data_IF_110360423831
#
_entry.id   IF_110360423831
#
_cell.length_a   1.000
_cell.length_b   1.000
_cell.length_c   1.000
_cell.angle_alpha   90.00
_cell.angle_beta   90.00
_cell.angle_gamma   90.00
#
_symmetry.space_group_name_H-M   'P 1'
#
loop_
_entity.id
_entity.type
_entity.pdbx_description
1 polymer ?
#
# COMPACT_ATOMS: atom_id res chain seq x y z
N UNK A 1 -42.26 34.18 -25.62
CA UNK A 1 -40.60 34.14 -24.92
C UNK A 1 -40.92 32.85 -23.91
N UNK A 2 -39.84 32.06 -24.27
CA UNK A 2 -40.23 30.97 -23.57
C UNK A 2 -38.87 30.97 -22.28
N UNK A 3 -38.83 31.11 -20.93
CA UNK A 3 -37.36 30.99 -20.44
C UNK A 3 -37.20 29.13 -20.00
N UNK A 4 -36.60 28.75 -20.52
CA UNK A 4 -36.04 27.25 -20.24
C UNK A 4 -35.04 27.21 -19.05
N UNK A 5 -35.94 26.78 -17.64
CA UNK A 5 -34.87 26.70 -16.64
C UNK A 5 -33.97 25.77 -16.60
N UNK A 6 -32.48 25.95 -17.05
CA UNK A 6 -31.59 24.59 -16.68
C UNK A 6 -31.78 24.42 -15.56
N UNK A 7 -31.89 22.96 -14.71
CA UNK A 7 -31.56 22.59 -13.41
C UNK A 7 -30.44 22.00 -13.43
N UNK A 8 -29.23 22.51 -12.79
CA UNK A 8 -28.12 21.88 -12.66
C UNK A 8 -28.36 21.10 -11.56
N UNK A 9 -28.50 20.08 -11.98
CA UNK A 9 -28.21 18.66 -10.87
C UNK A 9 -26.77 18.91 -10.40
N UNK A 10 -26.57 19.35 -9.25
CA UNK A 10 -25.30 18.70 -8.16
C UNK A 10 -25.15 17.80 -7.96
N UNK A 11 -24.44 16.53 -8.70
CA UNK A 11 -24.05 15.13 -7.85
C UNK A 11 -23.35 15.66 -6.66
N UNK A 12 -24.02 15.66 -5.49
CA UNK A 12 -23.45 15.21 -4.37
C UNK A 12 -22.92 13.97 -4.04
N UNK A 13 -20.73 13.72 -4.61
CA UNK A 13 -20.30 12.74 -4.07
C UNK A 13 -20.23 12.87 -2.99
N UNK A 14 -21.39 11.86 -1.94
CA UNK A 14 -21.10 10.79 -0.96
C UNK A 14 -19.62 10.83 -1.00
N UNK A 15 -19.23 11.70 0.06
CA UNK A 15 -17.16 11.08 0.42
C UNK A 15 -17.73 10.19 1.57
N UNK A 16 -17.85 8.82 1.59
CA UNK A 16 -17.47 8.02 2.27
C UNK A 16 -16.32 8.10 3.11
N UNK A 17 -16.29 8.13 4.65
CA UNK A 17 -15.22 8.29 4.86
C UNK A 17 -14.31 6.67 5.03
N UNK A 18 -13.01 7.11 4.38
CA UNK A 18 -12.11 5.96 3.67
C UNK A 18 -11.92 5.74 5.48
N UNK A 19 -11.99 4.48 5.91
CA UNK A 19 -11.03 4.09 7.33
C UNK A 19 -10.06 3.39 6.81
N UNK A 20 -8.42 4.18 7.56
CA UNK A 20 -7.64 3.15 7.22
C UNK A 20 -7.25 2.33 7.92
N UNK A 21 -6.83 2.13 8.96
CA UNK A 21 -6.28 0.92 9.90
C UNK A 21 -7.81 1.02 10.65
N UNK A 22 -7.97 -0.36 11.44
CA UNK A 22 -9.45 -0.45 12.13
C UNK A 22 -8.58 -1.39 13.30
N UNK A 23 -9.34 -0.63 14.31
CA UNK A 23 -8.57 -0.86 15.65
C UNK A 23 -9.68 -1.04 16.54
N UNK A 24 -8.90 -1.95 17.72
CA UNK A 24 -10.05 -2.14 18.84
C UNK A 24 -10.13 -1.29 19.19
N UNK A 25 -11.83 -1.33 19.96
CA UNK A 25 -12.26 0.07 20.54
C UNK A 25 -11.82 0.25 21.88
N UNK A 26 -11.30 -0.49 22.66
CA UNK A 26 -10.92 -0.79 23.95
C UNK A 26 -10.01 -0.90 24.22
N UNK A 27 -8.73 -0.33 23.30
CA UNK A 27 -6.96 -0.04 23.65
C UNK A 27 -7.23 1.91 23.32
N UNK A 28 -6.21 2.21 23.81
CA UNK A 28 -5.87 3.27 23.43
C UNK A 28 -5.20 3.95 22.59
N UNK A 29 -5.55 4.85 21.65
CA UNK A 29 -4.91 5.02 20.40
C UNK A 29 -3.07 5.64 20.42
N UNK A 30 -2.90 6.24 21.97
CA UNK A 30 -1.57 6.25 21.83
C UNK A 30 -0.78 4.57 22.29
N UNK A 31 -1.35 3.50 22.51
CA UNK A 31 -0.69 2.41 22.38
C UNK A 31 -0.24 2.04 20.66
N UNK A 32 -1.07 2.19 19.60
CA UNK A 32 -0.74 2.16 18.28
C UNK A 32 0.05 2.73 17.81
N UNK A 33 0.35 4.08 17.77
CA UNK A 33 0.83 4.96 17.66
C UNK A 33 2.60 4.77 18.41
N UNK A 34 2.41 4.17 19.39
CA UNK A 34 3.91 3.91 19.84
C UNK A 34 4.69 2.37 19.25
N UNK A 35 3.33 1.80 19.34
CA UNK A 35 3.79 0.24 18.40
C UNK A 35 3.93 0.45 16.81
N UNK A 36 3.76 1.67 16.64
CA UNK A 36 4.14 2.15 15.06
C UNK A 36 5.38 2.95 15.19
N UNK A 37 6.21 3.03 15.97
CA UNK A 37 7.86 4.04 16.04
C UNK A 37 8.77 2.64 15.55
N UNK A 38 8.58 1.73 15.56
CA UNK A 38 9.33 0.45 15.26
C UNK A 38 8.73 0.02 14.00
N UNK A 39 8.41 0.76 13.10
CA UNK A 39 8.21 -0.21 11.45
C UNK A 39 8.05 1.19 11.08
N UNK A 40 9.64 2.09 11.01
CA UNK A 40 9.60 3.53 10.11
C UNK A 40 9.80 3.60 8.48
N UNK A 41 10.02 1.70 8.21
CA UNK A 41 10.14 1.35 7.00
C UNK A 41 9.01 1.87 6.18
N UNK A 42 7.60 1.48 7.31
CA UNK A 42 6.40 1.68 6.35
C UNK A 42 6.02 3.61 5.90
N UNK A 43 5.62 3.72 4.44
CA UNK A 43 5.57 4.43 4.11
C UNK A 43 5.02 5.09 3.55
N UNK A 44 3.96 6.35 3.56
CA UNK A 44 2.67 6.61 2.90
C UNK A 44 2.90 7.13 1.54
N UNK A 45 2.48 6.93 0.48
CA UNK A 45 2.45 7.09 -0.74
C UNK A 45 1.43 8.33 -1.54
N UNK A 46 1.67 9.35 -0.62
CA UNK A 46 0.72 10.51 -0.72
C UNK A 46 -0.73 10.25 -0.74
N UNK A 47 -1.49 10.73 -1.43
CA UNK A 47 -2.77 10.16 -1.50
C UNK A 47 -3.00 9.00 -2.33
N UNK A 48 -1.96 8.04 -2.87
CA UNK A 48 -2.80 6.83 -3.65
C UNK A 48 -2.04 5.37 -2.77
N UNK A 49 -1.87 5.42 -1.25
CA UNK A 49 -1.82 4.46 -0.70
C UNK A 49 -0.30 4.29 -0.30
N UNK A 50 0.12 3.45 0.50
CA UNK A 50 1.18 2.81 1.46
C UNK A 50 1.90 2.22 0.64
N UNK A 51 3.37 1.83 1.36
CA UNK A 51 4.12 1.06 1.16
C UNK A 51 5.30 0.52 2.04
N UNK A 52 6.39 -0.27 1.64
CA UNK A 52 7.15 -0.61 2.66
C UNK A 52 8.72 -0.04 1.81
N UNK A 53 9.82 0.74 2.46
CA UNK A 53 11.06 0.70 2.13
C UNK A 53 11.72 -0.51 2.31
N UNK A 54 11.84 -1.23 1.05
CA UNK A 54 12.77 -2.45 1.03
C UNK A 54 14.28 -2.62 1.06
N UNK A 55 14.42 -1.76 0.11
CA UNK A 55 15.97 -1.08 -0.04
C UNK A 55 15.94 1.03 0.10
N UNK A 56 17.20 1.10 0.22
CA UNK A 56 17.21 2.63 0.05
C UNK A 56 16.68 3.14 -1.08
N UNK A 57 16.58 2.76 -2.62
CA UNK A 57 15.69 3.74 -3.18
C UNK A 57 14.33 2.77 -3.66
N UNK A 58 14.06 1.31 -2.92
CA UNK A 58 12.92 0.40 -3.34
C UNK A 58 11.94 0.39 -2.14
N UNK A 59 10.54 0.89 -2.96
CA UNK A 59 9.66 0.84 -2.17
C UNK A 59 8.58 -0.40 -2.85
N UNK A 60 8.05 -0.86 -1.86
CA UNK A 60 7.08 -2.02 -2.15
C UNK A 60 5.40 -1.95 -1.64
N UNK A 61 4.88 -1.99 -2.91
CA UNK A 61 3.27 -1.28 -2.57
C UNK A 61 2.39 -2.24 -3.23
N UNK A 62 1.54 -2.08 -3.31
CA UNK A 62 0.31 -2.98 -4.13
C UNK A 62 0.12 -2.47 -5.91
N UNK A 63 -0.05 -3.31 -6.52
CA UNK A 63 -0.59 -3.28 -8.35
C UNK A 63 -1.79 -2.02 -8.17
N UNK A 64 -2.06 -1.75 -7.00
CA UNK A 64 -3.59 -1.25 -7.36
C UNK A 64 -2.90 0.25 -6.90
N UNK A 65 -2.10 0.70 -6.03
CA UNK A 65 -0.93 2.02 -5.94
C UNK A 65 -0.59 2.34 -7.44
N UNK A 66 0.20 1.10 -7.79
CA UNK A 66 0.90 1.24 -9.03
C UNK A 66 0.30 1.66 -10.39
N UNK A 67 -0.85 1.46 -10.50
CA UNK A 67 -2.14 1.51 -11.26
C UNK A 67 -2.19 2.98 -11.01
N UNK A 68 -2.96 3.31 -9.84
CA UNK A 68 -3.13 4.90 -9.46
C UNK A 68 -1.95 6.15 -10.06
N UNK A 69 -0.63 5.14 -9.60
CA UNK A 69 0.27 6.27 -9.68
C UNK A 69 0.39 6.60 -11.56
N UNK A 70 0.54 5.54 -12.10
CA UNK A 70 0.55 5.61 -13.62
C UNK A 70 -0.06 6.22 -14.50
N UNK A 71 -1.40 6.16 -13.62
CA UNK A 71 -2.91 6.90 -14.15
C UNK A 71 -2.72 8.81 -13.95
N UNK A 72 -1.62 9.26 -13.20
CA UNK A 72 -1.59 10.46 -12.32
C UNK A 72 -0.76 10.80 -13.61
N UNK A 73 -1.14 12.23 -14.26
CA UNK A 73 -0.38 12.74 -14.98
C UNK A 73 0.85 14.05 -14.63
N UNK A 74 2.24 13.74 -15.47
CA UNK A 74 3.17 14.41 -14.96
C UNK A 74 3.99 13.58 -14.59
N UNK A 75 5.79 14.19 -13.87
CA UNK A 75 6.47 13.54 -12.87
C UNK A 75 6.06 13.42 -11.18
N UNK A 76 6.07 11.85 -11.65
CA UNK A 76 5.36 11.56 -9.83
C UNK A 76 6.68 12.07 -9.45
N UNK A 77 6.34 12.75 -8.72
CA UNK A 77 6.56 13.83 -6.79
C UNK A 77 6.15 13.62 -5.69
N UNK A 78 6.16 12.22 -4.98
CA UNK A 78 5.91 12.21 -3.66
C UNK A 78 6.70 12.40 -2.47
N UNK A 79 5.52 12.25 -1.60
CA UNK A 79 5.72 13.02 0.00
C UNK A 79 6.19 11.53 0.72
N UNK A 80 7.56 11.46 0.78
CA UNK A 80 7.64 9.72 1.06
C UNK A 80 8.47 10.28 2.33
N UNK A 81 8.54 9.60 3.46
CA UNK A 81 9.44 9.54 4.43
C UNK A 81 9.70 11.09 4.59
N UNK A 82 9.00 11.92 4.87
CA UNK A 82 9.08 13.17 5.37
C UNK A 82 9.08 13.94 4.71
N UNK A 83 10.15 14.09 3.24
CA UNK A 83 10.41 14.13 1.93
C UNK A 83 9.46 14.23 0.74
N UNK A 84 9.31 15.05 -0.41
CA UNK A 84 9.55 15.30 -1.69
C UNK A 84 10.35 14.23 -2.06
N UNK A 85 10.15 13.31 -2.96
CA UNK A 85 10.76 12.20 -3.73
C UNK A 85 10.49 11.93 -5.18
N UNK A 86 11.80 12.37 -6.20
CA UNK A 86 11.19 11.75 -7.45
C UNK A 86 10.85 10.13 -7.51
N UNK A 87 10.02 9.75 -8.44
CA UNK A 87 9.48 8.07 -8.81
C UNK A 87 10.13 7.92 -10.04
N UNK A 88 11.58 6.96 -10.13
CA UNK A 88 11.84 7.10 -11.73
C UNK A 88 11.42 5.81 -12.54
N UNK A 89 11.15 4.94 -11.41
CA UNK A 89 10.40 4.04 -12.31
C UNK A 89 9.20 3.22 -11.28
N UNK A 90 8.21 2.32 -12.26
CA UNK A 90 7.26 1.22 -11.88
C UNK A 90 7.59 -0.41 -12.29
N UNK A 91 7.70 -0.57 -11.35
CA UNK A 91 7.87 -2.26 -11.68
C UNK A 91 6.64 -3.17 -11.71
N UNK A 92 6.17 -3.76 -12.27
CA UNK A 92 4.82 -5.04 -11.80
C UNK A 92 5.16 -6.51 -12.99
N UNK A 93 4.59 -7.13 -11.51
CA UNK A 93 4.90 -8.73 -12.37
C UNK A 93 3.39 -8.79 -13.55
N UNK A 94 3.61 -9.71 -14.06
CA UNK A 94 2.86 -10.07 -15.14
C UNK A 94 1.19 -10.43 -14.41
N UNK A 95 1.14 -10.70 -12.88
CA UNK A 95 0.12 -10.96 -12.38
C UNK A 95 0.63 -10.58 -10.67
N UNK A 96 -0.58 -10.30 -10.26
CA UNK A 96 -0.81 -10.25 -8.90
C UNK A 96 -0.82 -8.35 -8.59
N UNK A 97 -1.72 -8.35 -7.31
CA UNK A 97 -1.21 -7.28 -6.94
C UNK A 97 -0.16 -6.71 -5.93
N UNK A 98 0.94 -6.37 -6.56
CA UNK A 98 2.40 -5.72 -5.87
C UNK A 98 2.98 -4.99 -7.20
N UNK A 99 3.83 -4.48 -6.47
CA UNK A 99 4.78 -3.39 -7.72
C UNK A 99 5.93 -2.69 -6.61
N UNK A 100 7.02 -2.57 -7.44
CA UNK A 100 7.99 -2.06 -6.63
C UNK A 100 8.24 -0.53 -7.37
N UNK A 101 8.27 0.61 -6.49
CA UNK A 101 8.79 1.76 -7.19
C UNK A 101 9.92 2.22 -6.63
N UNK A 102 10.55 2.49 -7.62
CA UNK A 102 12.63 3.06 -8.15
C UNK A 102 12.41 4.16 -7.62
N UNK A 103 12.70 4.83 -6.78
CA UNK A 103 13.14 6.50 -6.55
C UNK A 103 13.94 6.53 -6.63
N UNK A 104 14.71 7.94 -7.28
CA UNK A 104 15.42 8.58 -8.11
C UNK A 104 17.26 8.57 -6.72
N UNK A 105 16.58 9.22 -5.96
CA UNK A 105 17.08 9.25 -4.78
C UNK A 105 17.11 8.49 -3.29
N UNK A 106 17.92 7.93 -2.76
CA UNK A 106 18.07 7.05 -1.69
C UNK A 106 17.08 7.74 -0.14
N UNK A 107 16.38 7.01 0.67
CA UNK A 107 15.65 7.25 1.46
C UNK A 107 16.73 7.36 2.47
N UNK A 108 17.01 8.34 3.04
CA UNK A 108 18.05 8.36 4.24
C UNK A 108 17.18 8.36 5.99
N UNK A 109 18.05 7.94 6.57
CA UNK A 109 17.33 8.38 8.01
C UNK A 109 16.14 6.96 8.41
N UNK A 110 16.23 6.51 7.47
CA UNK A 110 15.21 4.73 7.49
C UNK A 110 15.78 3.55 7.69
N UNK A 111 15.52 3.24 8.19
CA UNK A 111 15.94 1.46 8.15
C UNK A 111 15.58 0.74 7.05
N UNK A 112 15.51 0.36 5.97
CA UNK A 112 14.71 -0.24 5.50
C UNK A 112 14.51 -2.10 5.95
N UNK A 113 13.78 -2.56 5.92
CA UNK A 113 12.99 -3.90 5.96
C UNK A 113 12.84 -4.88 4.76
N UNK A 114 13.64 -5.82 4.86
CA UNK A 114 13.91 -6.73 3.38
C UNK A 114 12.43 -7.17 3.61
N UNK A 115 12.33 -7.69 2.11
CA UNK A 115 11.36 -8.93 1.86
C UNK A 115 11.48 -10.16 2.33
N UNK A 116 10.44 -10.37 2.70
CA UNK A 116 10.62 -11.92 3.56
C UNK A 116 10.56 -13.51 2.30
N UNK A 117 11.02 -14.07 2.54
CA UNK A 117 11.53 -15.29 1.21
C UNK A 117 10.88 -16.66 1.90
N UNK A 118 10.40 -16.97 3.19
CA UNK A 118 10.34 -18.09 3.23
C UNK A 118 8.98 -18.66 3.42
N UNK A 119 8.95 -19.42 3.30
CA UNK A 119 6.87 -20.24 2.69
C UNK A 119 6.33 -20.60 4.03
N UNK A 120 6.72 -20.02 5.20
CA UNK A 120 6.61 -20.49 6.59
C UNK A 120 5.70 -19.49 7.37
N UNK A 121 4.98 -18.46 6.64
CA UNK A 121 4.21 -17.45 7.25
C UNK A 121 3.10 -17.69 8.28
N UNK A 122 2.52 -19.07 7.90
CA UNK A 122 1.14 -19.70 8.65
C UNK A 122 0.94 -19.17 9.97
N UNK A 123 0.02 -18.76 10.75
CA UNK A 123 0.38 -18.56 12.13
C UNK A 123 1.47 -17.99 13.11
N UNK A 124 1.92 -16.88 12.01
CA UNK A 124 3.13 -16.09 12.47
C UNK A 124 2.07 -14.89 13.13
N UNK A 125 2.21 -14.16 14.05
CA UNK A 125 2.10 -12.73 14.84
C UNK A 125 2.87 -11.93 13.34
N UNK A 126 1.94 -10.71 12.83
CA UNK A 126 2.16 -9.93 11.48
C UNK A 126 1.79 -8.78 12.42
N UNK A 127 2.63 -7.53 12.07
CA UNK A 127 2.26 -6.42 12.83
C UNK A 127 1.97 -5.48 10.81
N UNK A 128 0.88 -4.93 11.43
CA UNK A 128 0.30 -4.00 9.92
C UNK A 128 0.95 -2.60 10.44
N UNK A 129 0.92 -1.68 9.76
CA UNK A 129 1.76 -0.05 10.06
C UNK A 129 1.34 0.67 8.51
N UNK A 130 0.47 1.49 8.46
CA UNK A 130 0.02 2.66 7.87
C UNK A 130 -0.05 4.07 8.26
N UNK A 131 -0.32 5.02 7.99
CA UNK A 131 -0.23 6.15 7.92
C UNK A 131 -1.63 7.19 7.49
N UNK A 132 -2.44 5.85 7.15
CA UNK A 132 -3.84 6.48 6.99
C UNK A 132 -4.85 6.67 7.71
N UNK A 133 -5.99 6.62 7.49
CA UNK A 133 -7.27 7.87 8.80
C UNK A 133 -7.40 6.10 9.48
N UNK A 134 -7.62 6.53 10.87
CA UNK A 134 -7.54 5.45 11.58
C UNK A 134 -8.92 5.48 12.30
N UNK A 135 -9.56 4.54 12.28
CA UNK A 135 -10.85 4.23 12.86
C UNK A 135 -10.95 2.96 13.88
N UNK A 136 -12.10 3.38 15.08
CA UNK A 136 -12.52 2.34 15.79
C UNK A 136 -13.08 1.31 15.78
N UNK A 137 -13.20 -0.25 15.67
CA UNK A 137 -14.26 -1.11 15.37
C UNK A 137 -15.52 -0.83 16.11
N UNK A 138 -16.85 -0.74 14.70
CA UNK A 138 -17.65 -0.54 15.57
C UNK A 138 -18.45 1.08 15.76
N UNK A 139 -17.57 2.10 15.70
CA UNK A 139 -17.67 3.43 15.46
C UNK A 139 -17.29 4.21 14.07
N UNK A 140 -18.18 5.23 13.87
CA UNK A 140 -17.83 6.18 13.07
C UNK A 140 -17.02 6.90 12.44
N UNK A 141 -16.68 7.07 13.80
CA UNK A 141 -15.43 7.97 13.69
C UNK A 141 -14.10 8.43 13.67
N UNK A 142 -13.56 9.04 11.89
CA UNK A 142 -12.05 8.54 12.09
C UNK A 142 -11.28 9.93 12.41
N UNK A 143 -10.17 9.55 12.87
CA UNK A 143 -8.91 10.24 13.19
C UNK A 143 -7.87 10.29 11.50
N UNK A 144 -7.97 11.72 11.25
CA UNK A 144 -6.68 11.72 9.93
C UNK A 144 -6.13 12.71 10.02
N UNK A 145 -4.19 12.08 11.35
CA UNK A 145 -3.82 12.99 11.61
C UNK A 145 -2.61 13.08 11.00
N UNK A 146 -2.17 11.79 9.64
CA UNK A 146 -1.37 11.01 9.08
C UNK A 146 -0.31 10.34 9.99
N UNK A 147 -0.52 10.45 11.36
CA UNK A 147 0.65 9.89 12.14
C UNK A 147 0.31 8.27 11.99
N UNK A 148 1.27 7.50 11.87
CA UNK A 148 1.64 6.15 11.78
C UNK A 148 0.81 5.31 13.03
N UNK A 149 0.18 4.19 12.40
CA UNK A 149 -0.06 3.49 13.60
C UNK A 149 0.24 1.83 13.15
N UNK A 150 0.04 0.80 14.45
CA UNK A 150 0.92 0.14 14.07
C UNK A 150 -0.40 -0.75 14.57
N UNK A 151 -0.68 -2.17 14.30
CA UNK A 151 -1.86 -3.06 14.61
C UNK A 151 -1.21 -4.28 14.54
N UNK A 152 -1.77 -5.48 15.74
CA UNK A 152 -0.83 -6.62 15.42
C UNK A 152 -2.12 -7.63 14.78
N UNK A 153 -1.65 -8.61 14.09
CA UNK A 153 -2.79 -9.48 13.75
C UNK A 153 -2.38 -11.14 13.03
N UNK A 154 -2.71 -12.21 13.21
CA UNK A 154 -2.15 -13.35 12.62
C UNK A 154 -2.47 -13.62 11.42
N UNK A 155 -1.24 -14.45 11.01
CA UNK A 155 -2.07 -15.04 9.34
C UNK A 155 -2.57 -16.47 9.30
N UNK A 156 -3.50 -16.60 9.59
CA UNK A 156 -4.45 -17.64 10.10
C UNK A 156 -4.77 -18.37 8.25
N UNK A 157 -4.51 -18.03 7.41
CA UNK A 157 -4.63 -18.89 5.97
C UNK A 157 -3.70 -18.07 5.41
N UNK A 158 -2.67 -19.04 4.21
CA UNK A 158 -2.44 -19.06 3.63
C UNK A 158 -2.16 -19.47 2.52
N UNK A 159 -2.31 -18.81 1.05
CA UNK A 159 -2.48 -19.48 0.30
C UNK A 159 -0.96 -19.18 -0.88
N UNK A 160 -1.22 -19.38 -2.34
CA UNK A 160 -0.50 -19.72 -3.20
C UNK A 160 0.16 -18.39 -3.26
N UNK A 161 -0.22 -17.05 -3.37
CA UNK A 161 0.21 -15.80 -2.94
C UNK A 161 -0.63 -14.62 -2.85
N UNK A 162 -1.26 -15.21 -1.26
CA UNK A 162 -2.56 -14.64 -0.65
C UNK A 162 -1.92 -14.69 0.61
N UNK A 163 -1.87 -14.17 1.45
CA UNK A 163 -1.87 -14.18 3.28
C UNK A 163 -3.23 -13.69 3.74
N UNK A 164 -3.97 -14.40 4.41
CA UNK A 164 -5.78 -14.48 5.06
C UNK A 164 -5.43 -13.87 6.48
N UNK A 165 -5.26 -12.62 7.11
CA UNK A 165 -5.49 -12.67 8.15
C UNK A 165 -6.67 -12.09 8.83
N UNK A 166 -7.71 -12.95 9.91
CA UNK A 166 -8.82 -12.66 10.04
C UNK A 166 -9.05 -12.13 11.57
N UNK A 167 -10.48 -10.87 11.64
CA UNK A 167 -10.59 -10.07 12.42
C UNK A 167 -11.23 -10.93 13.61
N UNK A 168 -10.90 -11.42 14.53
CA UNK A 168 -11.70 -12.06 15.60
C UNK A 168 -11.72 -11.36 16.60
N UNK A 169 -12.95 -11.82 17.61
CA UNK A 169 -14.19 -11.50 18.74
C UNK A 169 -12.80 -11.03 20.08
N UNK A 170 -12.97 -10.60 20.72
CA UNK A 170 -12.13 -9.86 22.08
C UNK A 170 -11.76 -10.98 22.88
N UNK A 171 -12.81 -12.01 22.72
CA UNK A 171 -11.91 -13.22 23.52
C UNK A 171 -10.19 -14.16 22.78
N UNK A 172 -10.59 -13.94 21.05
CA UNK A 172 -9.51 -14.50 20.40
C UNK A 172 -8.73 -13.95 19.73
N UNK A 173 -8.90 -12.48 19.70
CA UNK A 173 -7.77 -11.42 19.43
C UNK A 173 -6.78 -11.49 19.73
N UNK A 174 -5.67 -10.87 19.05
CA UNK A 174 -4.53 -9.90 20.12
C UNK A 174 -4.54 -8.67 20.91
N UNK A 175 -3.68 -8.08 21.51
CA UNK A 175 -3.91 -7.64 22.27
C UNK A 175 -4.12 -6.04 21.57
N UNK A 176 -3.59 -6.10 20.59
CA UNK A 176 -3.30 -4.65 19.81
C UNK A 176 -4.12 -4.72 18.41
N UNK A 177 -5.10 -5.88 18.17
CA UNK A 177 -5.65 -6.40 17.14
C UNK A 177 -6.16 -5.35 16.11
N UNK A 178 -5.56 -5.28 14.78
CA UNK A 178 -6.76 -4.46 13.62
C UNK A 178 -6.26 -5.04 12.35
N UNK A 179 -6.89 -3.99 11.71
CA UNK A 179 -7.08 -4.73 9.70
C UNK A 179 -6.46 -3.56 9.37
N UNK A 180 -6.41 -3.43 7.64
CA UNK A 180 -6.00 -2.86 6.58
C UNK A 180 -7.88 -2.43 6.28
N UNK A 181 -7.82 -0.86 6.43
CA UNK A 181 -9.16 -0.42 5.62
C UNK A 181 -9.00 0.00 4.59
N UNK A 182 -10.22 0.88 4.02
CA UNK A 182 -9.75 1.60 2.37
C UNK A 182 -8.90 2.84 2.78
N UNK A 183 -8.12 3.11 1.76
CA UNK A 183 -6.82 3.35 2.12
C UNK A 183 -5.73 3.41 2.92
N UNK A 184 -5.54 2.10 2.64
CA UNK A 184 -4.55 0.89 3.66
C UNK A 184 -3.15 0.22 2.20
N UNK A 185 -4.42 0.39 1.09
CA UNK A 185 -3.89 0.05 -0.04
C UNK A 185 -2.38 -0.01 -0.43
N UNK A 186 -1.69 -1.30 -0.11
CA UNK A 186 0.12 -1.23 0.06
C UNK A 186 0.53 -0.77 1.17
N UNK A 187 -0.12 -1.17 2.34
CA UNK A 187 0.58 -1.29 3.92
C UNK A 187 1.19 -2.70 4.31
N UNK A 188 2.44 -2.36 4.60
CA UNK A 188 3.20 -3.39 4.63
C UNK A 188 2.71 -4.76 6.44
N UNK A 189 2.53 -6.03 6.02
CA UNK A 189 2.30 -6.59 6.99
C UNK A 189 3.84 -7.30 7.47
N UNK A 190 4.53 -6.47 8.91
CA UNK A 190 5.90 -6.77 8.96
C UNK A 190 5.69 -8.43 9.66
N UNK A 191 6.53 -9.33 9.14
CA UNK A 191 7.30 -10.58 10.17
C UNK A 191 8.26 -10.65 10.84
N UNK A 192 8.31 -10.86 12.45
CA UNK A 192 9.83 -10.90 12.86
C UNK A 192 9.63 -12.46 12.92
N UNK A 193 11.33 -12.56 12.70
CA UNK A 193 11.86 -14.10 12.58
C UNK A 193 13.36 -13.73 13.72
N UNK A 194 13.35 -14.32 14.23
CA UNK A 194 15.02 -14.47 14.85
C UNK A 194 15.52 -13.25 15.37
N UNK A 195 14.87 -12.10 15.69
CA UNK A 195 14.83 -10.50 15.99
C UNK A 195 14.92 -9.84 15.01
N UNK A 196 14.29 -10.02 13.37
CA UNK A 196 14.53 -9.57 12.56
C UNK A 196 13.37 -9.28 11.52
N UNK A 197 13.07 -7.93 11.45
CA UNK A 197 11.88 -7.43 10.90
C UNK A 197 12.33 -8.17 9.00
N UNK A 198 11.01 -8.79 8.67
CA UNK A 198 10.81 -9.09 7.29
C UNK A 198 9.46 -7.91 6.45
N UNK A 199 8.72 -7.76 5.31
CA UNK A 199 8.09 -7.43 4.79
C UNK A 199 7.55 -8.57 4.05
N UNK A 200 6.55 -9.06 4.86
CA UNK A 200 5.62 -10.75 4.50
C UNK A 200 4.54 -10.63 3.52
N UNK A 201 3.80 -9.09 3.50
CA UNK A 201 2.50 -8.72 3.24
C UNK A 201 2.39 -7.56 2.97
N UNK A 202 1.70 -7.58 1.82
CA UNK A 202 1.14 -5.99 1.13
C UNK A 202 -0.12 -6.05 0.87
N UNK A 203 -1.01 -5.24 1.80
CA UNK A 203 -2.15 -4.91 1.98
C UNK A 203 -2.92 -4.46 0.64
N UNK A 204 -3.33 -5.75 -0.02
CA UNK A 204 -4.59 -5.65 -1.22
C UNK A 204 -6.01 -4.47 -1.20
N UNK A 205 -5.83 -3.86 -0.02
CA UNK A 205 -7.00 -3.25 0.42
C UNK A 205 -8.43 -3.86 0.34
N UNK A 206 -9.34 -3.33 1.17
CA UNK A 206 -10.74 -4.12 1.45
C UNK A 206 -11.38 -4.43 -0.11
N UNK A 207 -12.05 -5.44 -0.58
CA UNK A 207 -12.91 -5.33 -1.47
C UNK A 207 -14.48 -4.59 -1.10
N UNK A 208 -14.36 -4.02 -1.53
CA UNK A 208 -15.44 -2.57 -1.65
C UNK A 208 -15.27 -1.62 -0.25
N UNK A 209 -15.94 -1.15 -0.44
CA UNK A 209 -16.15 0.64 0.33
C UNK A 209 -16.38 -0.23 2.17
N UNK A 210 -16.71 -0.92 2.50
CA UNK A 210 -17.06 -1.40 3.71
C UNK A 210 -15.81 -1.59 4.97
N UNK A 211 -16.32 -1.18 5.77
CA UNK A 211 -15.40 -1.17 6.88
C UNK A 211 -15.00 -2.69 7.67
N UNK A 212 -14.09 -3.30 7.61
CA UNK A 212 -13.86 -4.10 8.02
C UNK A 212 -14.57 -4.90 9.69
N UNK A 213 -15.01 -5.97 9.87
CA UNK A 213 -15.85 -6.18 10.51
C UNK A 213 -15.20 -7.24 11.08
N UNK A 214 -15.53 -7.86 12.33
CA UNK A 214 -15.45 -9.46 13.56
C UNK A 214 -15.81 -10.09 12.52
N UNK A 215 -14.78 -11.80 12.14
CA UNK A 215 -14.96 -12.65 11.21
C UNK A 215 -14.72 -11.74 9.48
N UNK A 216 -14.37 -10.83 9.02
CA UNK A 216 -14.37 -10.71 8.06
C UNK A 216 -12.42 -11.31 7.54
N UNK A 217 -12.12 -11.20 6.49
CA UNK A 217 -10.67 -11.16 5.98
C UNK A 217 -10.47 -9.96 5.64
N UNK A 218 -9.26 -9.56 5.75
CA UNK A 218 -8.20 -8.65 5.73
C UNK A 218 -6.98 -9.63 4.61
N UNK A 219 -6.59 -9.02 3.10
CA UNK A 219 -6.27 -9.84 2.81
C UNK A 219 -5.21 -9.21 1.76
N UNK A 220 -3.83 -9.76 1.99
CA UNK A 220 -2.76 -9.13 1.61
C UNK A 220 -1.94 -10.07 0.49
N UNK A 221 -1.34 -9.33 -0.07
CA UNK A 221 -0.15 -10.23 -1.38
C UNK A 221 0.96 -10.68 -0.36
N UNK A 222 1.26 -12.35 -0.57
CA UNK A 222 2.01 -12.90 0.18
C UNK A 222 3.79 -12.79 -0.29
N UNK A 223 4.50 -11.50 0.57
CA UNK A 223 5.78 -11.22 -0.17
C UNK A 223 6.66 -12.28 -1.02
N UNK A 224 6.53 -13.45 -0.07
CA UNK A 224 7.74 -14.48 -0.26
C UNK A 224 7.59 -15.09 -1.63
N UNK A 225 6.13 -14.76 -2.11
CA UNK A 225 5.75 -15.71 -3.19
C UNK A 225 6.30 -15.02 -4.53
N UNK A 226 6.31 -13.77 -4.81
CA UNK A 226 7.34 -12.90 -5.72
C UNK A 226 8.55 -12.49 -5.38
N UNK A 227 9.38 -13.23 -4.70
CA UNK A 227 10.78 -12.92 -4.32
C UNK A 227 12.25 -13.06 -5.90
N UNK A 228 11.68 -14.45 -6.54
CA UNK A 228 12.23 -14.22 -7.78
C UNK A 228 12.10 -13.12 -8.53
N UNK A 229 10.91 -12.53 -8.37
CA UNK A 229 10.59 -11.40 -9.11
C UNK A 229 10.96 -10.35 -8.90
N UNK A 230 10.87 -9.95 -7.46
CA UNK A 230 11.67 -8.55 -7.06
C UNK A 230 12.98 -8.49 -7.12
N UNK A 231 13.76 -9.60 -7.06
CA UNK A 231 15.69 -9.32 -7.36
C UNK A 231 15.10 -9.49 -8.52
N UNK A 232 14.40 -9.54 -9.58
CA UNK A 232 15.04 -9.85 -11.07
C UNK A 232 14.58 -8.20 -11.40
N UNK A 233 13.67 -7.82 -11.08
CA UNK A 233 13.08 -6.07 -11.44
C UNK A 233 14.33 -5.37 -10.79
N UNK A 234 14.97 -5.61 -9.32
CA UNK A 234 15.75 -4.95 -9.06
C UNK A 234 17.19 -5.03 -9.47
N UNK A 235 17.72 -6.06 -10.29
CA UNK A 235 18.92 -6.10 -10.76
C UNK A 235 18.85 -5.59 -12.65
N UNK A 236 17.60 -5.66 -12.81
CA UNK A 236 17.11 -4.97 -14.17
C UNK A 236 17.68 -3.49 -14.18
N UNK A 237 17.03 -3.31 -13.05
CA UNK A 237 17.07 -1.94 -12.87
C UNK A 237 18.29 -1.09 -12.24
N UNK A 238 18.87 -1.80 -11.97
CA UNK A 238 20.76 -1.66 -11.18
C UNK A 238 21.98 -1.61 -12.93
N UNK A 239 20.98 -2.48 -13.99
CA UNK A 239 21.69 -3.19 -15.24
C UNK A 239 21.57 -2.29 -16.12
N UNK A 240 20.53 -1.23 -15.62
CA UNK A 240 20.14 0.23 -17.20
C UNK A 240 19.44 -0.63 -17.81
N UNK A 241 18.73 -2.32 -17.70
CA UNK A 241 18.37 -2.94 -19.02
C UNK A 241 16.67 -2.56 -19.01
N UNK A 242 16.27 -1.73 -17.62
CA UNK A 242 14.62 -1.46 -17.47
C UNK A 242 15.01 0.07 -17.88
N UNK A 243 15.18 0.84 -18.66
CA UNK A 243 14.35 1.70 -18.98
C UNK A 243 12.81 1.53 -19.25
N UNK A 244 12.17 1.82 -17.95
CA UNK A 244 10.65 1.58 -17.95
C UNK A 244 9.94 2.26 -19.07
N UNK A 245 8.51 1.28 -19.56
CA UNK A 245 8.21 1.94 -20.94
C UNK A 245 6.94 3.26 -20.38
N UNK A 246 8.32 4.75 -20.61
CA UNK A 246 7.70 5.76 -20.68
C UNK A 246 6.87 5.73 -21.75
N UNK A 247 5.25 5.58 -21.63
CA UNK A 247 4.50 5.69 -22.64
C UNK A 247 4.68 7.70 -23.51
N UNK A 248 5.73 7.87 -24.32
CA UNK A 248 5.59 8.67 -25.05
C UNK A 248 4.92 8.24 -26.20
N UNK A 249 3.81 8.70 -26.80
CA UNK A 249 3.20 8.31 -27.99
C UNK A 249 3.64 9.27 -29.07
N UNK A 250 4.75 8.11 -30.03
CA UNK A 250 5.93 8.87 -31.26
C UNK A 250 4.77 9.03 -31.98
N UNK A 251 4.99 10.20 -32.59
CA UNK A 251 4.44 11.26 -33.54
C UNK A 251 5.01 10.60 -34.52
N UNK A 252 3.70 9.67 -35.29
CA UNK A 252 3.93 9.39 -36.86
C UNK A 252 3.76 10.62 -37.47
N UNK A 253 4.99 10.96 -38.37
CA UNK A 253 4.82 12.37 -39.05
C UNK A 253 4.40 12.05 -40.66
N UNK A 254 3.10 12.31 -40.56
CA UNK A 254 2.27 12.43 -42.26
C UNK A 254 3.51 12.57 -43.10
N UNK A 255 4.58 12.34 -44.01
CA UNK A 255 4.88 12.94 -44.78
C UNK A 255 3.86 12.99 -45.88
N UNK A 256 3.42 14.04 -46.65
CA UNK A 256 2.75 14.86 -47.39
C UNK A 256 3.70 14.66 -48.66
N UNK A 257 3.42 13.49 -49.74
CA UNK A 257 3.80 13.47 -51.09
C UNK A 257 3.39 14.72 -51.27
N UNK A 258 4.21 15.63 -51.89
CA UNK A 258 4.01 16.52 -53.22
C UNK A 258 4.28 15.44 -54.48
N UNK A 259 3.51 15.29 -55.41
CA UNK A 259 3.88 15.05 -56.58
C UNK A 259 3.55 16.43 -57.87
N UNK A 260 3.72 16.60 -58.65
CA UNK A 260 3.93 18.07 -59.81
C UNK A 260 2.91 18.25 -60.29
#
# INVERSE_FOLDING_TARGET
MLLSRLVAAAAIAAAFPAFALVLRADREDAEYLELATRYASAVAIGSYGEGALIAPRWILTSGNVARALREARGTLRLPIGGAERDVQGIFTPPEGDIALLLLREPVEGIEATPPYREDDEGRHAVVIASHGAAGRMGEAAVVRDGRARAAINTVDRVEAHVLGLRLKGPEDASDMQGAAGPGDEGAPAYLEKKGRLFVAGIAQGPRGAAVPRIGDWDLYTRVSSYGEWIDEAMFRAASGEARGESSSPRRRGSRRRQEP
#
